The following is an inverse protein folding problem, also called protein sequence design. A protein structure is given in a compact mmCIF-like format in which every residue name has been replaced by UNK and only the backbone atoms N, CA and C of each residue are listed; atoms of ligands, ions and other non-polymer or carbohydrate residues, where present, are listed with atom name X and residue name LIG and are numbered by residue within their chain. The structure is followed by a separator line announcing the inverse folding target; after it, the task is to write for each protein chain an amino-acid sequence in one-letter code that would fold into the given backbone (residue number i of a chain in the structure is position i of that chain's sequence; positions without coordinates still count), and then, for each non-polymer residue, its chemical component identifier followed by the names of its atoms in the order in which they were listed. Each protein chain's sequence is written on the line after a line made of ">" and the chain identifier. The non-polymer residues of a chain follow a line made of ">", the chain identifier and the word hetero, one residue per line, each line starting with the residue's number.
data_IF_716826041919
#
_entry.id   IF_716826041919
#
_cell.length_a   1.000
_cell.length_b   1.000
_cell.length_c   1.000
_cell.angle_alpha   90.00
_cell.angle_beta   90.00
_cell.angle_gamma   90.00
#
_symmetry.space_group_name_H-M   'P 1'
#
loop_
_entity.id
_entity.type
_entity.pdbx_description
1 polymer ?
#
# COMPACT_ATOMS: atom_id res chain seq x y z
N UNK A 1 -9.76 -41.88 4.11
CA UNK A 1 -8.96 -42.06 3.01
C UNK A 1 -8.20 -40.61 2.97
N UNK A 2 -8.47 -39.88 3.81
CA UNK A 2 -7.88 -38.20 3.53
C UNK A 2 -6.02 -38.67 4.58
N UNK A 3 -6.24 -39.73 5.74
CA UNK A 3 -4.97 -39.70 5.98
C UNK A 3 -3.48 -40.14 5.29
N UNK A 4 -3.95 -41.29 4.15
CA UNK A 4 -3.08 -41.65 3.60
C UNK A 4 -2.06 -40.00 2.39
N UNK A 5 -3.24 -39.41 1.99
CA UNK A 5 -2.86 -38.20 1.28
C UNK A 5 -1.68 -37.06 1.96
N UNK A 6 -2.16 -37.11 3.49
CA UNK A 6 -1.40 -36.16 4.86
C UNK A 6 0.09 -36.80 5.17
N UNK A 7 0.57 -37.62 4.55
CA UNK A 7 1.97 -38.57 4.92
C UNK A 7 2.48 -38.40 3.74
N UNK A 8 1.73 -38.48 2.07
CA UNK A 8 2.49 -38.54 1.07
C UNK A 8 3.31 -37.22 0.91
N UNK A 9 2.35 -36.28 1.07
CA UNK A 9 2.48 -35.14 0.73
C UNK A 9 3.69 -34.25 1.90
N UNK A 10 3.58 -34.84 3.52
CA UNK A 10 4.51 -34.42 4.43
C UNK A 10 6.03 -35.35 3.74
N UNK A 11 6.18 -36.38 3.65
CA UNK A 11 7.13 -37.21 2.84
C UNK A 11 7.87 -36.19 1.92
N UNK A 12 7.17 -35.96 0.61
CA UNK A 12 7.50 -35.65 -0.13
C UNK A 12 8.31 -33.55 0.21
N UNK A 13 7.60 -32.83 1.21
CA UNK A 13 8.01 -31.97 2.08
C UNK A 13 9.49 -31.89 2.30
N UNK A 14 9.26 -33.29 3.07
CA UNK A 14 10.57 -33.36 4.24
C UNK A 14 11.91 -34.07 2.43
N UNK A 15 11.90 -34.37 1.84
CA UNK A 15 12.67 -34.98 0.65
C UNK A 15 13.00 -33.75 0.00
N UNK A 16 12.27 -32.34 -0.23
CA UNK A 16 12.43 -31.78 -0.99
C UNK A 16 13.10 -30.53 -0.25
N UNK A 17 12.57 -30.42 1.09
CA UNK A 17 13.71 -30.03 2.08
C UNK A 17 14.89 -30.26 2.47
N UNK A 18 15.33 -31.42 2.13
CA UNK A 18 16.50 -32.10 2.47
C UNK A 18 17.84 -32.05 1.16
N UNK A 19 17.12 -32.21 0.15
CA UNK A 19 17.62 -31.96 -1.49
C UNK A 19 17.99 -30.25 -1.39
N UNK A 20 17.34 -29.54 -0.94
CA UNK A 20 17.43 -28.35 -1.73
C UNK A 20 18.46 -27.30 0.20
N UNK A 21 18.22 -28.11 1.35
CA UNK A 21 18.93 -27.89 1.92
C UNK A 21 20.75 -28.16 1.72
N UNK A 22 20.57 -29.21 1.38
CA UNK A 22 22.21 -29.76 0.96
C UNK A 22 22.67 -28.93 0.11
N UNK A 23 21.86 -28.82 -1.31
CA UNK A 23 22.26 -27.69 -2.47
C UNK A 23 22.52 -26.70 -2.37
N UNK A 24 21.24 -25.71 -1.44
CA UNK A 24 21.62 -24.23 -0.75
C UNK A 24 22.88 -24.14 0.08
N UNK A 25 23.08 -25.26 1.04
CA UNK A 25 24.64 -25.28 1.56
C UNK A 25 25.95 -25.15 0.58
N UNK A 26 25.90 -26.03 -0.27
CA UNK A 26 26.59 -26.41 -1.61
C UNK A 26 26.89 -24.66 -2.13
N UNK A 27 25.91 -24.37 -2.28
CA UNK A 27 25.68 -22.99 -3.02
C UNK A 27 26.63 -21.81 -2.44
N UNK A 28 26.22 -21.79 -0.82
CA UNK A 28 26.79 -20.77 0.14
C UNK A 28 28.05 -21.03 0.66
N UNK A 29 28.78 -22.36 0.53
CA UNK A 29 30.04 -22.92 0.81
C UNK A 29 31.08 -22.28 -0.90
N UNK A 30 30.32 -22.51 -1.84
CA UNK A 30 31.03 -21.95 -2.92
C UNK A 30 31.31 -20.42 -2.57
N UNK A 31 30.35 -19.41 -2.54
CA UNK A 31 29.84 -18.07 -2.40
C UNK A 31 31.04 -18.06 -1.26
N UNK A 32 31.20 -18.65 -0.20
CA UNK A 32 32.16 -18.31 0.65
C UNK A 32 33.63 -18.54 0.14
N UNK A 33 33.88 -19.56 -0.31
CA UNK A 33 35.66 -19.72 -0.65
C UNK A 33 36.09 -19.15 -1.29
N UNK A 34 34.99 -18.32 -2.46
CA UNK A 34 35.20 -17.31 -3.93
C UNK A 34 35.51 -16.10 -2.78
N UNK A 35 34.87 -15.41 -1.30
CA UNK A 35 34.78 -14.40 -1.09
C UNK A 35 34.17 -13.37 -1.32
N UNK A 36 33.02 -13.47 -1.78
CA UNK A 36 31.56 -13.30 -2.59
C UNK A 36 31.39 -12.29 -1.61
N UNK A 37 31.45 -10.54 -1.92
CA UNK A 37 30.89 -9.68 -1.04
C UNK A 37 31.54 -10.00 0.22
N UNK A 38 32.38 -10.67 0.67
CA UNK A 38 33.38 -10.32 1.90
C UNK A 38 32.72 -12.21 2.73
N UNK A 39 32.16 -12.68 2.32
CA UNK A 39 31.77 -14.18 2.14
C UNK A 39 30.71 -14.26 3.74
N UNK A 40 30.51 -15.43 4.18
CA UNK A 40 29.59 -15.55 5.46
C UNK A 40 28.18 -15.61 4.97
N UNK A 41 28.13 -16.02 3.82
CA UNK A 41 27.05 -16.86 3.32
C UNK A 41 26.11 -17.57 3.81
N UNK A 42 24.92 -18.00 4.54
CA UNK A 42 24.67 -18.62 5.00
C UNK A 42 23.30 -19.32 4.04
N UNK A 43 22.69 -20.54 4.37
CA UNK A 43 21.32 -21.29 3.49
C UNK A 43 20.30 -21.75 4.58
N UNK A 44 19.14 -21.50 3.87
CA UNK A 44 18.04 -21.61 4.43
C UNK A 44 16.63 -22.27 3.47
N UNK A 45 16.95 -23.93 3.77
CA UNK A 45 15.91 -24.46 2.94
C UNK A 45 14.33 -23.94 3.28
N UNK A 46 13.49 -23.83 2.28
CA UNK A 46 12.01 -23.24 2.61
C UNK A 46 11.33 -24.73 2.73
N UNK A 47 10.01 -24.45 3.57
CA UNK A 47 9.31 -25.61 4.18
C UNK A 47 7.98 -25.72 3.03
N UNK A 48 8.25 -26.31 1.84
CA UNK A 48 7.18 -26.21 0.78
C UNK A 48 7.52 -27.59 0.14
N UNK A 49 6.33 -28.33 -0.76
CA UNK A 49 6.28 -29.19 -1.72
C UNK A 49 7.49 -29.45 -3.26
N UNK A 50 7.62 -28.35 -3.35
CA UNK A 50 8.59 -27.49 -4.79
C UNK A 50 9.61 -27.24 -4.63
N UNK A 51 10.77 -27.22 -3.29
CA UNK A 51 11.71 -27.35 -3.57
C UNK A 51 12.36 -25.78 -3.12
N UNK A 52 12.95 -25.13 -2.13
CA UNK A 52 13.65 -23.67 -2.72
C UNK A 52 14.40 -23.78 -1.33
N UNK A 53 15.38 -22.97 -1.57
CA UNK A 53 16.03 -22.24 -0.71
C UNK A 53 16.28 -20.87 -0.40
N UNK A 54 16.93 -20.38 0.33
CA UNK A 54 17.48 -18.85 0.67
C UNK A 54 18.56 -18.69 1.08
N UNK A 55 19.53 -17.89 0.25
CA UNK A 55 20.32 -17.39 0.56
C UNK A 55 20.81 -16.04 1.47
N UNK A 56 21.38 -16.30 2.68
CA UNK A 56 21.50 -15.08 3.39
C UNK A 56 22.57 -14.93 3.54
N UNK A 57 23.08 -13.54 3.28
CA UNK A 57 24.44 -12.23 3.49
C UNK A 57 24.02 -12.28 5.12
N UNK A 58 25.34 -11.26 5.72
CA UNK A 58 25.90 -11.04 6.56
C UNK A 58 25.06 -9.56 6.91
N UNK A 59 25.24 -9.00 5.33
CA UNK A 59 25.23 -7.34 5.50
C UNK A 59 23.39 -7.17 5.23
N UNK A 60 22.68 -8.26 5.48
CA UNK A 60 21.16 -8.60 5.51
C UNK A 60 20.08 -8.40 4.09
N UNK A 61 20.95 -8.68 2.85
CA UNK A 61 20.50 -8.83 1.83
C UNK A 61 20.04 -10.72 1.66
N UNK A 62 19.24 -11.02 0.56
CA UNK A 62 19.25 -12.62 0.59
C UNK A 62 18.39 -12.69 -0.61
N UNK A 63 18.95 -13.89 -1.48
CA UNK A 63 18.88 -14.68 -2.41
C UNK A 63 17.51 -15.33 -2.50
N UNK A 64 16.46 -15.56 -2.88
CA UNK A 64 15.40 -16.82 -3.09
C UNK A 64 15.68 -17.12 -4.15
N UNK A 65 15.72 -18.91 -4.04
CA UNK A 65 16.26 -19.71 -5.73
C UNK A 65 15.14 -20.73 -5.13
N UNK A 66 13.64 -20.96 -6.19
CA UNK A 66 12.96 -21.74 -5.88
C UNK A 66 12.24 -22.51 -7.14
N UNK A 67 11.85 -23.31 -7.13
CA UNK A 67 11.49 -24.38 -8.61
C UNK A 67 10.22 -23.32 -8.76
N UNK A 68 10.37 -23.00 -10.89
CA UNK A 68 9.71 -22.47 -11.33
C UNK A 68 8.32 -22.90 -11.19
N UNK A 69 8.51 -23.79 -11.97
CA UNK A 69 6.86 -24.70 -11.93
C UNK A 69 6.94 -26.04 -11.60
N UNK A 70 6.61 -26.69 -10.39
CA UNK A 70 7.20 -28.10 -9.92
C UNK A 70 6.01 -29.05 -10.61
N UNK A 71 5.14 -28.46 -11.20
CA UNK A 71 4.40 -29.50 -11.77
C UNK A 71 4.66 -29.94 -13.38
N UNK A 72 5.14 -29.19 -14.16
CA UNK A 72 5.58 -29.29 -15.11
C UNK A 72 6.79 -30.02 -15.49
N UNK A 73 6.20 -31.03 -16.30
CA UNK A 73 7.43 -32.42 -16.74
C UNK A 73 8.62 -31.75 -17.60
N UNK A 74 9.84 -32.46 -18.14
CA UNK A 74 10.83 -32.03 -19.10
C UNK A 74 11.65 -31.27 -18.52
N UNK A 75 12.53 -30.17 -19.44
CA UNK A 75 12.99 -29.00 -19.42
C UNK A 75 12.86 -28.07 -18.37
N UNK A 76 11.52 -28.11 -18.51
CA UNK A 76 10.67 -26.89 -18.09
C UNK A 76 10.54 -26.97 -16.52
N UNK A 77 10.17 -28.44 -16.34
CA UNK A 77 10.17 -28.38 -14.61
C UNK A 77 11.81 -28.54 -14.02
N UNK A 78 12.64 -28.53 -14.43
CA UNK A 78 13.70 -28.87 -14.16
C UNK A 78 14.36 -27.10 -14.04
N UNK A 79 13.43 -26.25 -13.82
CA UNK A 79 13.91 -24.62 -13.89
C UNK A 79 14.01 -24.26 -12.61
N UNK A 80 15.13 -23.45 -12.16
CA UNK A 80 14.76 -22.57 -10.84
C UNK A 80 14.90 -21.36 -11.30
N UNK A 81 14.23 -20.39 -10.38
CA UNK A 81 14.12 -19.11 -10.42
C UNK A 81 15.24 -18.67 -9.24
N UNK A 82 15.85 -17.53 -9.50
CA UNK A 82 16.75 -16.53 -8.78
C UNK A 82 16.08 -15.14 -8.27
N UNK A 83 15.87 -14.77 -7.34
CA UNK A 83 14.93 -13.50 -6.89
C UNK A 83 15.51 -13.11 -5.78
N UNK A 84 15.45 -11.50 -5.84
CA UNK A 84 15.80 -11.22 -4.63
C UNK A 84 14.98 -11.00 -3.16
N UNK A 85 15.59 -11.22 -1.88
CA UNK A 85 14.45 -10.60 -1.03
C UNK A 85 14.47 -9.79 -1.10
N UNK A 86 13.21 -9.01 -0.73
CA UNK A 86 12.86 -7.33 -0.56
C UNK A 86 12.10 -7.13 0.84
N UNK A 87 12.31 -6.33 1.17
CA UNK A 87 11.21 -5.50 2.39
C UNK A 87 9.57 -5.97 1.83
N UNK A 88 8.66 -6.02 2.39
CA UNK A 88 6.98 -6.37 2.26
C UNK A 88 7.23 -4.90 1.47
N UNK A 89 7.32 -3.47 2.38
CA UNK A 89 6.97 -2.24 2.21
C UNK A 89 7.66 -1.62 0.62
N UNK A 90 8.55 -2.77 0.05
CA UNK A 90 9.25 -2.30 -1.22
C UNK A 90 8.57 -2.50 -2.27
N UNK A 91 8.10 -1.50 -2.94
CA UNK A 91 6.86 -1.22 -4.47
C UNK A 91 7.88 -0.64 -5.90
N UNK A 92 9.15 -0.48 -5.57
CA UNK A 92 9.84 0.32 -6.61
C UNK A 92 10.48 -0.78 -7.67
N UNK A 93 11.40 -0.25 -8.46
CA UNK A 93 11.45 -1.42 -9.02
C UNK A 93 12.65 -2.35 -8.65
N UNK A 94 12.19 -3.46 -9.00
CA UNK A 94 13.39 -4.89 -8.28
C UNK A 94 13.92 -5.26 -9.74
N UNK A 95 15.08 -5.62 -8.79
CA UNK A 95 15.90 -6.58 -10.14
C UNK A 95 15.64 -7.73 -10.84
N UNK A 96 15.67 -7.99 -12.01
CA UNK A 96 15.07 -8.67 -12.55
C UNK A 96 15.31 -10.45 -12.62
N UNK A 97 14.56 -11.47 -12.18
CA UNK A 97 14.53 -12.69 -12.01
C UNK A 97 15.58 -13.34 -12.94
N UNK A 98 16.49 -14.34 -12.61
CA UNK A 98 17.09 -15.06 -13.90
C UNK A 98 16.26 -16.46 -13.70
N UNK A 99 16.19 -17.68 -14.78
CA UNK A 99 15.93 -18.54 -14.54
C UNK A 99 17.60 -19.44 -15.04
N UNK A 100 17.89 -20.29 -13.81
CA UNK A 100 18.42 -21.32 -13.95
C UNK A 100 18.37 -22.53 -13.88
N UNK A 101 19.24 -23.42 -14.18
CA UNK A 101 19.12 -25.24 -14.53
C UNK A 101 18.91 -25.48 -12.94
N UNK A 102 18.12 -26.82 -12.51
CA UNK A 102 17.90 -27.90 -11.75
C UNK A 102 19.69 -28.56 -11.41
N UNK A 103 19.41 -29.17 -12.23
CA UNK A 103 20.81 -30.14 -12.44
C UNK A 103 22.28 -29.72 -12.47
N UNK A 104 22.18 -28.14 -12.42
CA UNK A 104 23.64 -27.50 -12.44
C UNK A 104 24.30 -27.74 -11.23
N UNK A 105 25.63 -28.19 -11.12
CA UNK A 105 26.32 -28.06 -10.01
C UNK A 105 26.00 -26.48 -9.53
N UNK A 106 26.73 -26.55 -8.13
CA UNK A 106 26.42 -25.74 -6.67
C UNK A 106 27.32 -24.28 -7.51
N UNK A 107 28.86 -24.75 -7.96
CA UNK A 107 29.50 -23.57 -8.54
C UNK A 107 29.04 -23.09 -9.96
N UNK A 108 28.43 -23.71 -10.65
CA UNK A 108 27.88 -23.10 -11.81
C UNK A 108 26.97 -22.08 -11.25
N UNK A 109 26.29 -22.72 -10.13
CA UNK A 109 24.72 -21.86 -10.15
C UNK A 109 25.34 -20.81 -8.98
N UNK A 110 26.20 -20.27 -8.35
CA UNK A 110 26.59 -19.40 -7.39
C UNK A 110 27.29 -18.81 -8.47
N UNK A 111 28.25 -19.04 -9.82
CA UNK A 111 28.69 -18.43 -10.56
C UNK A 111 27.83 -17.20 -11.45
N UNK A 112 26.24 -18.18 -11.88
CA UNK A 112 25.38 -17.44 -12.92
C UNK A 112 24.86 -16.20 -11.50
N UNK A 113 24.47 -16.97 -10.43
CA UNK A 113 23.82 -16.20 -9.74
C UNK A 113 24.82 -14.70 -9.10
N UNK A 114 26.39 -14.88 -9.46
CA UNK A 114 27.42 -13.55 -8.94
C UNK A 114 27.33 -12.80 -10.39
N UNK A 115 27.37 -13.35 -11.38
CA UNK A 115 27.71 -12.66 -13.21
C UNK A 115 26.34 -12.07 -13.13
N UNK A 116 24.85 -12.83 -12.98
CA UNK A 116 23.60 -12.05 -13.53
C UNK A 116 22.59 -11.60 -12.68
N UNK A 117 22.54 -11.96 -11.72
CA UNK A 117 21.50 -11.55 -10.81
C UNK A 117 21.91 -10.55 -9.76
N UNK A 118 23.62 -10.75 -8.90
CA UNK A 118 23.82 -10.11 -7.87
C UNK A 118 24.31 -8.46 -8.24
N UNK A 119 24.92 -8.43 -9.47
CA UNK A 119 24.65 -6.60 -10.12
C UNK A 119 23.56 -5.51 -9.78
N UNK A 120 22.73 -6.50 -10.61
CA UNK A 120 20.70 -5.65 -10.49
C UNK A 120 20.54 -5.48 -9.55
N UNK A 121 20.62 -6.87 -8.35
CA UNK A 121 19.95 -6.74 -6.92
C UNK A 121 20.99 -5.81 -6.19
N UNK A 122 21.83 -6.22 -6.07
CA UNK A 122 22.86 -5.09 -4.95
C UNK A 122 22.73 -3.16 -5.32
N UNK A 123 22.41 -3.60 -6.74
CA UNK A 123 22.25 -1.56 -7.53
C UNK A 123 20.78 -1.15 -6.72
N UNK A 124 19.99 -2.34 -6.27
CA UNK A 124 17.95 -2.46 -5.95
C UNK A 124 18.21 -1.92 -4.26
N UNK A 125 18.61 -2.98 -3.79
CA UNK A 125 18.38 -3.47 -2.07
C UNK A 125 19.16 -2.23 -1.31
N UNK A 126 20.21 -1.21 -1.60
CA UNK A 126 19.97 0.07 -0.69
C UNK A 126 18.84 0.81 -0.59
N UNK A 127 18.37 1.00 -2.00
CA UNK A 127 16.89 1.66 -2.05
C UNK A 127 15.61 0.98 -1.54
N UNK A 128 15.87 -0.31 -1.72
CA UNK A 128 14.75 -1.03 -0.51
C UNK A 128 14.86 -1.15 0.92
N UNK A 129 15.87 -0.51 1.46
CA UNK A 129 16.08 -0.51 2.61
C UNK A 129 16.18 0.96 3.13
N UNK A 130 15.71 2.31 1.86
CA UNK A 130 15.91 3.31 2.11
C UNK A 130 14.37 3.46 2.43
N UNK A 131 13.94 2.80 2.09
CA UNK A 131 12.17 2.60 1.88
C UNK A 131 11.72 2.32 2.76
N UNK A 132 12.05 0.77 3.27
CA UNK A 132 11.87 0.70 4.56
C UNK A 132 12.28 1.64 5.44
N UNK A 133 13.02 1.99 5.97
CA UNK A 133 13.46 2.54 6.82
C UNK A 133 12.61 4.39 6.75
N UNK A 134 12.12 4.61 5.98
CA UNK A 134 11.25 5.79 5.58
C UNK A 134 9.46 5.82 6.30
N UNK A 135 9.47 4.33 5.34
CA UNK A 135 7.88 3.57 5.83
C UNK A 135 7.93 3.47 7.11
N UNK A 136 8.71 2.88 7.77
CA UNK A 136 8.91 2.50 9.48
C UNK A 136 9.15 4.04 10.36
N UNK A 137 9.29 5.18 9.59
CA UNK A 137 9.23 6.24 10.32
C UNK A 137 8.14 6.88 10.19
N UNK A 138 7.33 7.17 9.08
CA UNK A 138 6.05 7.33 8.63
C UNK A 138 5.18 6.17 9.29
N UNK A 139 4.70 5.26 9.40
CA UNK A 139 4.20 4.61 10.71
C UNK A 139 4.16 4.51 11.58
N UNK A 140 5.40 5.37 12.31
CA UNK A 140 5.44 5.70 13.99
C UNK A 140 4.72 7.05 14.14
N UNK A 141 5.01 7.93 12.69
CA UNK A 141 4.68 9.50 12.95
C UNK A 141 2.80 9.24 13.12
N UNK A 142 2.26 8.11 12.17
CA UNK A 142 1.18 8.04 11.70
C UNK A 142 0.63 7.05 12.88
N UNK A 143 1.01 6.84 13.82
CA UNK A 143 0.50 5.93 15.03
C UNK A 143 0.68 7.28 16.32
N UNK A 144 2.04 7.71 16.18
CA UNK A 144 1.70 9.00 17.08
C UNK A 144 0.33 10.33 16.76
N UNK A 145 0.11 10.51 15.68
CA UNK A 145 -0.80 11.17 14.97
C UNK A 145 -2.25 10.57 15.35
N UNK A 146 -2.36 9.42 15.10
CA UNK A 146 -3.71 9.01 15.31
C UNK A 146 -4.12 8.80 16.76
N UNK A 147 -2.87 8.25 17.95
CA UNK A 147 -3.18 8.61 19.31
C UNK A 147 -3.39 9.97 19.45
N UNK A 148 -3.06 10.68 19.57
CA UNK A 148 -3.28 12.44 19.47
C UNK A 148 -5.20 12.66 19.29
N UNK A 149 -5.09 12.48 18.19
CA UNK A 149 -6.40 12.35 17.66
C UNK A 149 -7.57 11.48 18.87
N UNK A 150 -6.87 10.60 18.48
CA UNK A 150 -7.93 9.56 19.19
C UNK A 150 -8.40 10.25 21.00
N UNK A 151 -6.99 10.75 21.24
CA UNK A 151 -7.51 11.29 22.73
C UNK A 151 -7.77 12.57 22.66
N UNK A 152 -7.81 13.69 21.75
CA UNK A 152 -8.30 14.41 21.57
C UNK A 152 -9.97 14.53 21.19
N UNK A 153 -10.26 12.92 20.33
CA UNK A 153 -11.68 12.73 19.98
C UNK A 153 -12.03 11.07 20.34
N UNK A 154 -12.32 10.76 21.60
CA UNK A 154 -12.75 9.45 21.83
C UNK A 154 -13.08 8.38 20.96
N UNK A 155 -14.54 9.34 20.50
CA UNK A 155 -15.52 8.41 19.29
C UNK A 155 -14.32 8.28 18.05
N UNK A 156 -13.20 9.28 17.24
CA UNK A 156 -12.37 8.55 16.48
C UNK A 156 -12.03 7.04 16.48
N UNK A 157 -12.62 6.60 15.72
CA UNK A 157 -12.50 5.38 15.37
C UNK A 157 -11.44 4.86 14.00
N UNK A 158 -11.15 3.66 13.51
CA UNK A 158 -10.91 3.29 12.52
C UNK A 158 -12.27 2.88 11.56
N UNK A 159 -11.89 3.55 10.21
CA UNK A 159 -12.88 3.43 9.45
C UNK A 159 -13.88 2.26 8.92
N UNK A 160 -14.73 2.05 8.55
CA UNK A 160 -15.23 0.89 7.76
C UNK A 160 -14.10 -0.42 7.22
N UNK A 161 -13.09 0.35 6.56
CA UNK A 161 -12.62 -0.39 5.75
C UNK A 161 -10.79 -0.67 6.39
N UNK A 162 -11.03 -1.02 7.65
CA UNK A 162 -9.56 -1.49 8.43
C UNK A 162 -8.74 -0.52 8.67
N UNK A 163 -8.25 -0.54 10.02
CA UNK A 163 -7.47 0.34 10.81
C UNK A 163 -6.43 -0.15 11.87
N UNK A 164 -5.15 -0.34 11.23
CA UNK A 164 -4.08 -0.18 12.59
C UNK A 164 -4.06 0.46 13.22
N UNK A 165 -3.09 0.92 14.20
CA UNK A 165 -2.86 2.12 14.87
C UNK A 165 -2.16 3.37 13.88
N UNK A 166 -1.85 2.65 12.92
CA UNK A 166 -1.01 3.92 11.79
C UNK A 166 -1.76 3.93 10.42
N UNK A 167 -3.17 3.90 10.64
CA UNK A 167 -3.89 4.16 9.39
C UNK A 167 -4.52 5.28 9.00
N UNK A 168 -4.84 6.17 7.53
CA UNK A 168 -4.28 6.99 6.83
C UNK A 168 -6.05 7.82 7.11
N UNK A 169 -7.28 7.22 7.50
CA UNK A 169 -8.48 7.57 7.58
C UNK A 169 -9.04 7.13 9.43
N UNK A 170 -9.53 8.28 9.73
CA UNK A 170 -10.49 7.85 10.96
C UNK A 170 -12.06 8.58 10.41
N UNK A 171 -12.78 8.33 11.36
CA UNK A 171 -14.25 8.37 11.38
C UNK A 171 -14.76 8.43 12.65
N UNK A 172 -15.59 9.22 13.31
CA UNK A 172 -16.07 9.28 14.57
C UNK A 172 -17.62 9.84 14.58
N UNK A 173 -18.62 9.64 15.13
CA UNK A 173 -19.56 10.21 15.48
C UNK A 173 -20.02 10.06 17.35
N UNK A 174 -20.41 11.63 17.43
CA UNK A 174 -20.91 11.45 18.58
C UNK A 174 -22.27 12.18 19.02
N UNK A 175 -23.01 12.05 19.70
CA UNK A 175 -24.40 12.34 19.85
C UNK A 175 -24.23 13.28 20.94
N UNK A 176 -24.74 15.14 20.43
CA UNK A 176 -24.62 16.21 21.20
C UNK A 176 -26.11 16.65 21.25
N UNK A 177 -25.89 16.79 22.48
CA UNK A 177 -27.46 17.46 23.11
C UNK A 177 -27.29 18.92 23.13
N UNK A 178 -28.17 20.13 22.22
CA UNK A 178 -27.98 20.83 22.41
C UNK A 178 -29.54 21.62 22.24
N UNK A 179 -29.72 22.19 23.88
CA UNK A 179 -31.33 23.17 23.84
C UNK A 179 -32.30 21.93 23.71
N UNK A 180 -31.75 20.68 24.64
CA UNK A 180 -33.00 19.43 24.55
C UNK A 180 -32.66 18.43 23.03
N UNK A 181 -32.52 19.36 22.11
CA UNK A 181 -32.30 18.33 20.76
C UNK A 181 -30.96 17.71 20.30
N UNK A 182 -31.54 16.66 20.19
CA UNK A 182 -30.22 15.44 19.84
C UNK A 182 -29.80 15.46 18.48
N UNK A 183 -28.12 16.20 18.15
CA UNK A 183 -27.61 16.16 17.30
C UNK A 183 -26.58 15.39 16.90
N UNK A 184 -26.37 15.03 15.40
CA UNK A 184 -25.01 13.91 15.83
C UNK A 184 -24.22 14.58 15.17
N UNK A 185 -23.24 14.81 16.41
CA UNK A 185 -21.56 15.80 15.73
C UNK A 185 -20.90 14.26 14.60
N UNK A 186 -20.17 14.70 13.16
CA UNK A 186 -18.94 13.95 12.87
C UNK A 186 -17.79 14.36 12.08
N UNK A 187 -16.96 13.62 13.03
CA UNK A 187 -15.65 13.62 12.47
C UNK A 187 -14.95 13.05 11.18
N UNK A 188 -14.24 13.31 10.47
CA UNK A 188 -13.62 12.60 10.01
C UNK A 188 -12.10 13.39 9.60
N UNK A 189 -11.38 12.37 10.02
CA UNK A 189 -9.81 13.02 9.71
C UNK A 189 -9.29 12.11 8.99
N UNK A 190 -8.48 12.79 7.74
CA UNK A 190 -7.85 12.04 6.69
C UNK A 190 -6.15 12.31 6.91
N UNK A 191 -4.81 11.57 6.97
CA UNK A 191 -3.86 11.65 6.75
C UNK A 191 -3.02 12.05 5.40
N UNK A 192 -1.93 12.79 5.43
CA UNK A 192 -1.05 11.92 4.49
C UNK A 192 -0.39 10.75 4.73
N UNK A 193 0.10 10.59 3.64
CA UNK A 193 1.14 8.94 4.07
C UNK A 193 2.08 9.19 4.98
N UNK A 194 3.02 10.32 5.10
CA UNK A 194 3.81 10.86 5.60
C UNK A 194 3.78 10.83 7.41
N UNK A 195 2.31 10.95 7.51
CA UNK A 195 1.52 11.33 8.68
C UNK A 195 2.20 12.74 9.30
N UNK A 196 2.32 14.25 8.15
CA UNK A 196 2.52 14.97 8.87
C UNK A 196 1.93 15.96 8.76
N UNK A 197 0.39 15.93 8.29
CA UNK A 197 -0.78 16.74 8.05
C UNK A 197 -1.51 15.96 7.86
N UNK A 198 -3.36 16.33 8.64
CA UNK A 198 -4.21 15.96 8.99
C UNK A 198 -5.10 17.13 8.29
N UNK A 199 -6.14 16.47 7.64
CA UNK A 199 -7.38 17.43 6.77
C UNK A 199 -8.23 16.86 8.00
N UNK A 200 -8.63 17.50 8.74
CA UNK A 200 -9.81 17.56 9.59
C UNK A 200 -11.27 17.93 9.45
N UNK A 201 -11.86 17.34 9.50
CA UNK A 201 -13.43 17.87 8.98
C UNK A 201 -14.40 17.41 10.09
N UNK A 202 -15.23 18.63 10.60
CA UNK A 202 -16.10 18.60 11.61
C UNK A 202 -17.71 18.76 11.28
N UNK A 203 -18.28 17.98 10.85
CA UNK A 203 -19.31 18.33 10.34
C UNK A 203 -20.85 17.98 11.57
N UNK A 204 -21.46 19.34 12.12
CA UNK A 204 -22.65 19.47 13.31
C UNK A 204 -22.20 19.49 13.93
N UNK A 205 -21.13 20.33 14.34
CA UNK A 205 -19.85 20.67 15.82
C UNK A 205 -20.05 21.50 16.15
N UNK A 206 -20.36 22.10 17.31
CA UNK A 206 -20.60 23.70 18.21
C UNK A 206 -19.48 24.02 17.98
N UNK A 207 -19.54 25.62 17.94
CA UNK A 207 -18.24 26.23 17.64
C UNK A 207 -17.46 26.07 18.73
N UNK A 208 -17.63 25.75 19.74
CA UNK A 208 -16.92 25.74 21.51
C UNK A 208 -16.09 24.84 21.31
N UNK A 209 -17.08 23.68 21.22
CA UNK A 209 -16.41 22.12 20.97
C UNK A 209 -15.27 22.11 19.61
N UNK A 210 -15.89 22.52 18.44
CA UNK A 210 -14.44 23.15 17.63
C UNK A 210 -13.35 23.52 18.25
N UNK A 211 -13.24 24.41 18.86
CA UNK A 211 -12.36 25.34 19.23
C UNK A 211 -11.41 24.66 20.52
N UNK A 212 -12.25 23.84 20.75
CA UNK A 212 -11.43 22.51 22.07
C UNK A 212 -10.44 21.51 21.44
N UNK A 213 -11.35 20.95 20.18
CA UNK A 213 -10.70 20.02 19.29
C UNK A 213 -9.43 20.56 19.09
N UNK A 214 -9.73 21.63 18.23
CA UNK A 214 -8.20 22.14 18.04
C UNK A 214 -7.23 22.23 19.01
N UNK A 215 -7.50 23.13 20.08
CA UNK A 215 -6.36 23.36 21.31
C UNK A 215 -5.84 22.22 21.53
N UNK A 216 -6.56 21.27 21.97
CA UNK A 216 -6.00 19.79 21.95
C UNK A 216 -5.06 19.11 21.02
N UNK A 217 -5.37 19.66 19.74
CA UNK A 217 -4.54 18.81 18.61
C UNK A 217 -3.15 19.94 18.01
N UNK A 218 -3.64 21.02 18.29
CA UNK A 218 -2.29 21.92 18.62
C UNK A 218 -1.92 23.12 19.18
N UNK A 219 -1.72 22.55 20.57
CA UNK A 219 -1.34 23.42 21.72
C UNK A 219 -0.49 24.51 21.71
N UNK A 220 0.08 24.57 20.91
CA UNK A 220 1.20 25.74 20.32
C UNK A 220 0.93 26.71 19.26
N UNK A 221 0.24 26.63 18.84
CA UNK A 221 -0.19 27.11 17.49
C UNK A 221 -1.19 28.04 17.41
N UNK A 222 -1.41 29.44 17.21
CA UNK A 222 -2.45 30.18 16.74
C UNK A 222 -3.37 29.57 15.66
N UNK A 223 -4.57 29.73 16.23
CA UNK A 223 -5.90 28.77 15.47
C UNK A 223 -6.16 29.92 14.39
N UNK A 224 -5.59 29.12 13.09
CA UNK A 224 -6.51 30.22 11.49
C UNK A 224 -7.65 29.20 10.66
N UNK A 225 -8.97 29.95 10.62
CA UNK A 225 -9.19 28.96 10.02
C UNK A 225 -10.66 29.72 9.84
N UNK A 226 -11.54 29.64 8.68
CA UNK A 226 -12.28 30.07 8.19
C UNK A 226 -14.18 29.32 8.19
N UNK A 227 -14.72 30.02 9.48
CA UNK A 227 -16.07 28.87 9.86
C UNK A 227 -17.07 29.34 9.15
N UNK A 228 -17.44 28.23 7.93
CA UNK A 228 -18.77 28.21 7.33
C UNK A 228 -19.59 28.28 8.20
N UNK A 229 -21.05 29.00 8.04
CA UNK A 229 -22.18 28.93 8.50
C UNK A 229 -22.71 28.18 7.84
N UNK A 230 -23.12 26.67 8.69
CA UNK A 230 -24.34 25.60 8.05
C UNK A 230 -25.39 26.65 8.39
N UNK A 231 -26.52 25.69 7.40
CA UNK A 231 -27.66 26.50 7.21
C UNK A 231 -28.97 26.80 8.41
N UNK A 232 -27.98 26.88 9.38
CA UNK A 232 -29.29 27.33 10.75
C UNK A 232 -29.01 28.60 11.37
N UNK A 233 -29.84 29.53 11.43
CA UNK A 233 -29.08 30.78 11.72
C UNK A 233 -28.94 30.26 13.25
N UNK A 234 -28.15 31.12 14.03
CA UNK A 234 -27.48 31.06 15.04
C UNK A 234 -28.84 31.99 15.88
N UNK A 235 -29.59 31.40 17.00
CA UNK A 235 -30.50 32.14 17.89
C UNK A 235 -29.59 32.99 18.84
N UNK A 236 -30.25 33.92 18.97
CA UNK A 236 -29.06 35.58 19.97
C UNK A 236 -28.47 34.90 20.92
N UNK A 237 -27.34 35.43 21.06
CA UNK A 237 -26.14 35.51 21.58
C UNK A 237 -26.35 35.72 23.21
N UNK A 238 -26.21 34.46 24.22
CA UNK A 238 -26.45 35.19 25.55
C UNK A 238 -25.09 35.80 25.57
N UNK A 239 -25.26 37.00 27.00
CA UNK A 239 -24.64 37.98 27.41
C UNK A 239 -22.85 37.98 27.88
N UNK A 240 -22.22 38.65 27.43
CA UNK A 240 -20.99 38.94 27.27
C UNK A 240 -20.54 38.50 28.30
N UNK A 241 -19.18 37.59 28.46
CA UNK A 241 -18.15 37.72 29.11
C UNK A 241 -17.19 38.80 28.93
N UNK A 242 -17.12 39.89 29.73
CA UNK A 242 -16.70 40.55 29.71
C UNK A 242 -15.13 40.70 30.30
N UNK A 243 -14.35 39.90 29.00
CA UNK A 243 -12.87 40.23 28.88
C UNK A 243 -12.39 40.77 27.61
N UNK A 244 -12.32 41.80 26.88
CA UNK A 244 -11.64 42.07 25.29
C UNK A 244 -10.74 41.25 24.99
N UNK A 245 -11.03 39.88 24.17
CA UNK A 245 -10.19 39.48 23.21
C UNK A 245 -10.19 39.99 21.83
N UNK A 246 -9.75 41.17 21.86
CA UNK A 246 -9.70 41.63 20.17
C UNK A 246 -9.55 40.28 19.11
N UNK A 247 -10.62 40.19 18.70
CA UNK A 247 -10.06 39.54 17.34
C UNK A 247 -10.44 39.88 15.81
N UNK A 248 -9.54 40.36 15.46
CA UNK A 248 -10.18 41.28 14.37
C UNK A 248 -10.23 40.34 13.27
N UNK A 249 -11.26 40.60 12.18
CA UNK A 249 -11.85 39.79 11.51
C UNK A 249 -12.85 40.79 10.47
N UNK A 250 -12.24 41.01 9.35
CA UNK A 250 -13.63 42.13 8.67
C UNK A 250 -14.62 41.03 7.80
N UNK A 251 -15.82 41.73 8.49
CA UNK A 251 -16.80 41.12 8.21
C UNK A 251 -17.24 42.11 6.89
N UNK A 252 -17.29 40.99 5.55
CA UNK A 252 -17.69 41.56 4.32
C UNK A 252 -18.88 40.86 4.00
N UNK A 253 -19.67 41.25 4.06
CA UNK A 253 -21.17 41.37 3.92
C UNK A 253 -21.43 41.17 2.23
N UNK A 254 -21.34 39.79 1.69
CA UNK A 254 -21.87 39.57 0.79
C UNK A 254 -23.07 39.91 0.04
N UNK A 255 -23.45 40.69 -0.73
CA UNK A 255 -24.75 41.23 -0.98
C UNK A 255 -25.19 40.01 -1.99
N UNK A 256 -26.54 39.72 -1.40
CA UNK A 256 -27.28 38.44 -1.85
C UNK A 256 -27.79 38.89 -3.36
N UNK A 257 -26.84 38.52 -4.29
CA UNK A 257 -27.33 38.51 -5.59
C UNK A 257 -28.28 37.67 -5.69
N UNK A 258 -30.03 38.18 -6.10
CA UNK A 258 -30.95 37.44 -6.47
C UNK A 258 -30.58 36.87 -7.79
N UNK A 259 -30.81 35.65 -7.76
CA UNK A 259 -31.15 35.21 -9.10
C UNK A 259 -32.97 34.96 -9.64
N UNK A 260 -32.77 36.69 -10.10
CA UNK A 260 -33.79 36.45 -11.14
C UNK A 260 -32.97 35.12 -12.11
N UNK A 261 -33.91 34.19 -12.57
CA UNK A 261 -34.28 33.38 -13.59
C UNK A 261 -34.58 34.21 -15.22
N UNK A 262 -33.79 34.43 -16.09
CA UNK A 262 -33.95 34.52 -17.51
C UNK A 262 -34.47 33.29 -18.42
N UNK A 263 -35.70 33.74 -18.39
CA UNK A 263 -36.54 32.66 -19.19
C UNK A 263 -35.82 32.41 -21.06
N UNK A 264 -36.22 31.12 -21.02
CA UNK A 264 -35.35 30.62 -22.41
C UNK A 264 -35.45 31.51 -23.53
N UNK A 265 -34.95 31.43 -24.43
CA UNK A 265 -34.93 31.80 -25.86
C UNK A 265 -33.82 32.10 -26.22
N UNK A 266 -33.93 31.46 -27.68
CA UNK A 266 -33.19 30.20 -28.79
C UNK A 266 -32.08 31.20 -29.39
N UNK A 267 -31.04 30.89 -29.41
CA UNK A 267 -30.11 31.40 -30.35
C UNK A 267 -28.47 30.62 -30.32
N UNK A 268 -28.36 30.22 -31.78
CA UNK A 268 -27.67 29.45 -32.11
C UNK A 268 -26.18 29.93 -32.02
N UNK A 269 -25.13 28.88 -32.36
CA UNK A 269 -23.78 29.06 -32.81
C UNK A 269 -22.70 29.94 -32.01
N UNK A 270 -21.16 29.39 -31.50
CA UNK A 270 -20.23 28.74 -32.51
C UNK A 270 -19.17 28.35 -31.35
N UNK A 271 -18.12 27.83 -31.44
CA UNK A 271 -16.81 28.04 -30.60
C UNK A 271 -16.89 27.77 -28.98
N UNK A 272 -15.79 26.82 -28.46
CA UNK A 272 -14.75 26.84 -28.84
C UNK A 272 -14.15 25.55 -27.99
N UNK A 273 -13.33 25.13 -27.74
CA UNK A 273 -13.03 23.23 -27.31
C UNK A 273 -12.32 23.94 -25.76
N UNK A 274 -12.24 22.88 -24.87
CA UNK A 274 -11.53 22.40 -23.99
C UNK A 274 -12.05 21.11 -23.30
N UNK A 275 -11.51 19.99 -23.89
CA UNK A 275 -12.09 18.73 -23.53
C UNK A 275 -11.04 17.90 -23.00
N UNK A 276 -11.38 18.10 -21.36
CA UNK A 276 -10.55 16.97 -20.55
C UNK A 276 -11.06 15.81 -20.30
N UNK A 277 -10.61 14.72 -20.75
CA UNK A 277 -10.31 13.30 -20.84
C UNK A 277 -10.27 12.61 -19.08
N UNK A 278 -11.02 12.24 -18.77
CA UNK A 278 -10.72 11.37 -17.22
C UNK A 278 -10.25 10.04 -17.92
N UNK A 279 -9.01 9.78 -17.86
CA UNK A 279 -8.20 8.67 -17.45
C UNK A 279 -8.76 7.79 -16.34
N UNK A 280 -8.94 6.52 -17.19
CA UNK A 280 -9.13 5.36 -16.43
C UNK A 280 -10.50 4.64 -17.05
N UNK A 281 -10.07 3.42 -18.43
CA UNK A 281 -11.11 2.57 -18.50
C UNK A 281 -10.38 0.84 -19.35
N UNK A 282 -9.99 -0.21 -18.45
CA UNK A 282 -9.52 -0.94 -18.90
C UNK A 282 -10.45 -1.93 -20.04
N UNK A 283 -9.09 -1.79 -21.41
CA UNK A 283 -9.35 -2.82 -22.15
C UNK A 283 -10.03 -4.34 -21.67
N UNK A 284 -11.37 -4.56 -22.39
CA UNK A 284 -11.42 -5.88 -22.71
C UNK A 284 -12.40 -5.98 -24.05
N UNK A 285 -11.76 -6.31 -25.12
CA UNK A 285 -12.14 -6.67 -26.27
C UNK A 285 -11.02 -7.69 -26.92
N UNK A 286 -11.36 -9.40 -26.95
CA UNK A 286 -11.44 -10.31 -28.12
C UNK A 286 -12.06 -11.29 -27.83
N UNK A 287 -12.73 -10.79 -29.43
CA UNK A 287 -14.29 -11.99 -29.84
C UNK A 287 -13.54 -13.25 -30.31
N UNK A 288 -13.99 -14.58 -30.35
CA UNK A 288 -13.18 -15.66 -30.68
C UNK A 288 -13.74 -15.41 -31.76
N UNK A 289 -12.25 -16.17 -32.54
CA UNK A 289 -11.99 -16.65 -34.64
C UNK A 289 -12.10 -17.92 -34.70
N UNK A 290 -13.61 -18.02 -35.17
CA UNK A 290 -14.11 -18.96 -35.86
C UNK A 290 -13.24 -18.99 -37.10
N UNK A 291 -12.95 -20.24 -37.41
CA UNK A 291 -12.23 -20.26 -38.91
C UNK A 291 -12.68 -21.73 -39.03
N UNK A 292 -12.83 -22.05 -40.43
CA UNK A 292 -13.84 -23.42 -41.15
C UNK A 292 -13.32 -24.71 -40.67
N UNK A 293 -14.08 -25.59 -40.39
CA UNK A 293 -13.84 -27.28 -40.76
C UNK A 293 -14.39 -27.61 -42.55
N UNK A 294 -13.20 -27.56 -43.41
CA UNK A 294 -13.28 -28.54 -44.58
C UNK A 294 -11.84 -28.31 -44.95
N UNK A 295 -11.50 -29.79 -44.76
CA UNK A 295 -11.43 -30.69 -45.87
C UNK A 295 -9.94 -31.13 -46.95
N UNK A 296 -9.72 -32.47 -46.36
CA UNK A 296 -8.24 -33.00 -47.15
C UNK A 296 -8.21 -33.96 -46.48
N UNK A 297 -8.45 -35.28 -47.98
CA UNK A 297 -8.59 -36.25 -47.82
C UNK A 297 -7.09 -36.58 -48.56
N UNK A 298 -6.59 -38.07 -48.61
CA UNK A 298 -5.92 -38.49 -49.55
C UNK A 298 -4.29 -37.96 -49.83
N UNK A 299 -3.33 -38.66 -50.04
CA UNK A 299 -2.46 -40.15 -50.42
C UNK A 299 -0.89 -39.67 -49.66
N UNK A 300 -0.50 -40.76 -49.47
CA UNK A 300 0.25 -42.18 -49.89
C UNK A 300 1.48 -42.87 -49.13
N UNK A 301 1.09 -44.10 -48.98
CA UNK A 301 2.29 -45.03 -48.85
C UNK A 301 2.84 -44.99 -47.65
#
# INVERSE_FOLDING_TARGET
>A
MEIMHSNVIEQRMQEAHEDFAARGQAVADVLNAEDIQGGGWTAEAGVNVYGSFTLHHPAGFAVHVARLTPNLSGAAGRRLTVDGHYPREFYGDRAPTIGVGLDQPAAWLARRIVTRFLPGYLNVWPKAMLHKRLEKRQTAARTRLNARLEHALPALGPGAVGGGPDRLQSYGSVAHQVEGERTTCRVKARMDNPGTTVDLQLDWVPADLAVRILQVLNPASPLEGRIMPGPRALGAAPEAITTPRILVGEVVHGARTQRVQPQLSSGRSAGERAVFEPWFAPSRTRRPLQMPREAAVHAER
#
